data_IF_088194494023
#
_entry.id   IF_088194494023
#
_cell.length_a   1.000
_cell.length_b   1.000
_cell.length_c   1.000
_cell.angle_alpha   90.00
_cell.angle_beta   90.00
_cell.angle_gamma   90.00
#
_symmetry.space_group_name_H-M   'P 1'
#
loop_
_entity.id
_entity.type
_entity.pdbx_description
1 polymer ?
#
# COMPACT_ATOMS: atom_id res chain seq x y z
N UNK A 1 3.07 -15.24 62.42
CA UNK A 1 2.28 -13.58 62.03
C UNK A 1 2.72 -13.29 61.04
N UNK A 2 2.11 -12.76 59.83
CA UNK A 2 2.46 -12.47 58.46
C UNK A 2 2.62 -11.10 58.45
N UNK A 3 3.51 -10.55 57.86
CA UNK A 3 3.72 -9.26 57.44
C UNK A 3 4.25 -9.33 56.19
N UNK A 4 3.75 -9.06 55.10
CA UNK A 4 3.93 -8.90 53.61
C UNK A 4 3.09 -7.68 53.43
N UNK A 5 3.47 -6.53 53.23
CA UNK A 5 3.43 -5.81 52.52
C UNK A 5 3.56 -4.37 51.48
N UNK A 6 4.70 -5.10 50.57
CA UNK A 6 5.43 -4.32 49.64
C UNK A 6 4.36 -4.21 48.26
N UNK A 7 3.85 -2.83 48.70
CA UNK A 7 2.70 -1.54 47.96
C UNK A 7 3.42 -1.62 46.56
N UNK A 8 3.69 -2.11 45.25
CA UNK A 8 4.49 -1.75 44.19
C UNK A 8 2.58 -1.10 43.44
N UNK A 9 3.16 0.02 43.27
CA UNK A 9 2.18 0.91 42.60
C UNK A 9 2.90 0.96 41.32
N UNK A 10 2.00 0.06 40.30
CA UNK A 10 2.34 0.01 38.93
C UNK A 10 1.82 1.18 38.41
N UNK A 11 2.19 2.65 37.76
CA UNK A 11 1.66 3.67 36.73
C UNK A 11 1.00 2.75 35.65
N UNK A 12 -0.43 3.64 35.23
CA UNK A 12 -0.88 2.95 34.21
C UNK A 12 -0.50 4.11 33.55
N UNK A 13 0.52 4.18 32.91
CA UNK A 13 1.28 4.86 31.68
C UNK A 13 0.41 4.73 30.81
N UNK A 14 -0.76 5.49 29.96
CA UNK A 14 -1.43 5.18 29.36
C UNK A 14 -0.93 5.69 27.77
N UNK A 15 -0.18 4.71 27.49
CA UNK A 15 0.76 4.57 26.20
C UNK A 15 -0.64 4.50 24.96
N UNK A 16 -1.28 5.68 25.04
CA UNK A 16 -1.89 6.05 23.45
C UNK A 16 -0.73 6.09 22.13
N UNK A 17 -1.32 4.87 21.79
CA UNK A 17 0.21 4.95 20.40
C UNK A 17 -1.21 5.44 19.19
N UNK A 18 -0.71 6.76 19.23
CA UNK A 18 -1.66 7.16 17.90
C UNK A 18 -0.58 6.87 16.79
N UNK A 19 -0.94 5.83 16.44
CA UNK A 19 -0.30 5.09 14.77
C UNK A 19 -0.97 6.03 14.00
N UNK A 20 -0.05 7.05 13.54
CA UNK A 20 0.20 7.55 12.39
C UNK A 20 -0.42 6.51 11.49
N UNK A 21 -1.27 6.11 10.72
CA UNK A 21 -1.90 4.80 10.42
C UNK A 21 -1.26 4.96 9.14
N UNK A 22 0.26 4.64 8.57
CA UNK A 22 0.73 4.27 7.56
C UNK A 22 0.07 2.72 7.37
N UNK A 23 -0.59 2.34 6.36
CA UNK A 23 -0.44 0.55 5.76
C UNK A 23 0.37 0.52 4.95
N UNK A 24 1.26 0.56 5.35
CA UNK A 24 2.25 -0.37 4.69
C UNK A 24 2.09 -1.37 4.13
N UNK A 25 2.63 -1.88 2.71
CA UNK A 25 2.62 -3.21 2.40
C UNK A 25 3.31 -3.58 3.13
N UNK A 26 2.57 -5.20 3.35
CA UNK A 26 3.99 -6.26 3.94
C UNK A 26 4.89 -6.69 3.17
N UNK A 27 6.36 -7.16 2.99
CA UNK A 27 7.33 -7.60 1.86
C UNK A 27 6.89 -8.30 1.35
N UNK A 28 6.01 -9.51 1.73
CA UNK A 28 5.70 -10.29 0.50
C UNK A 28 4.34 -9.82 -0.61
N UNK A 29 3.73 -8.93 0.24
CA UNK A 29 3.25 -8.21 -0.74
C UNK A 29 3.23 -7.61 -1.70
N UNK A 30 4.20 -6.43 -1.17
CA UNK A 30 5.04 -6.14 -2.07
C UNK A 30 5.56 -6.51 -3.17
N UNK A 31 6.07 -7.89 -3.08
CA UNK A 31 6.68 -8.58 -4.34
C UNK A 31 5.79 -9.23 -5.34
N UNK A 32 4.75 -9.82 -4.76
CA UNK A 32 3.24 -9.78 -5.41
C UNK A 32 2.76 -9.00 -6.18
N UNK A 33 2.67 -7.58 -5.53
CA UNK A 33 2.08 -6.64 -6.39
C UNK A 33 3.30 -6.10 -7.54
N UNK A 34 4.62 -5.99 -7.33
CA UNK A 34 5.57 -5.58 -8.54
C UNK A 34 5.27 -6.72 -9.45
N UNK A 35 4.73 -8.05 -9.18
CA UNK A 35 5.18 -8.93 -10.29
C UNK A 35 3.86 -8.33 -11.00
N UNK A 36 2.72 -8.08 -10.59
CA UNK A 36 1.15 -7.90 -10.93
C UNK A 36 1.37 -7.24 -12.32
N UNK A 37 2.21 -5.77 -11.50
CA UNK A 37 2.46 -4.74 -11.70
C UNK A 37 3.27 -5.09 -13.40
N UNK A 38 4.45 -5.69 -13.16
CA UNK A 38 5.30 -6.14 -14.36
C UNK A 38 4.46 -6.54 -15.43
N UNK A 39 3.42 -7.99 -15.06
CA UNK A 39 2.95 -8.92 -15.83
C UNK A 39 1.83 -7.87 -16.60
N UNK A 40 1.25 -6.69 -15.99
CA UNK A 40 0.02 -5.55 -16.71
C UNK A 40 1.24 -4.83 -17.73
N UNK A 41 2.24 -4.72 -17.19
CA UNK A 41 3.18 -3.44 -18.08
C UNK A 41 3.59 -4.17 -19.11
N UNK A 42 3.45 -5.77 -19.34
CA UNK A 42 3.91 -6.59 -20.72
C UNK A 42 3.41 -6.41 -21.73
N UNK A 43 1.97 -6.66 -21.60
CA UNK A 43 1.27 -6.31 -21.79
C UNK A 43 0.44 -4.95 -22.74
N UNK A 44 1.27 -3.87 -22.34
CA UNK A 44 1.40 -1.94 -22.92
C UNK A 44 2.57 -2.01 -23.75
N UNK A 45 2.64 -1.08 -24.56
CA UNK A 45 3.55 -0.50 -25.01
C UNK A 45 5.01 -0.04 -24.05
N UNK A 46 4.85 0.20 -22.99
CA UNK A 46 6.17 0.28 -22.05
C UNK A 46 6.76 -0.93 -21.65
N UNK A 47 7.97 -0.90 -21.43
CA UNK A 47 9.02 -1.56 -20.98
C UNK A 47 9.02 -1.90 -19.47
N UNK A 48 8.86 -2.93 -18.79
CA UNK A 48 8.75 -3.42 -17.68
C UNK A 48 10.16 -3.05 -16.89
N UNK A 49 10.86 -3.32 -17.77
CA UNK A 49 12.47 -3.19 -17.41
C UNK A 49 12.99 -1.15 -16.97
N UNK A 50 12.15 -0.63 -17.88
CA UNK A 50 12.43 1.01 -17.77
C UNK A 50 11.95 1.35 -16.57
N UNK A 51 11.23 0.89 -15.79
CA UNK A 51 10.22 1.90 -14.82
C UNK A 51 11.02 0.76 -13.43
N UNK A 52 10.92 1.96 -12.64
CA UNK A 52 10.71 1.35 -10.82
C UNK A 52 9.42 1.68 -10.26
N UNK A 53 8.48 0.22 -9.42
CA UNK A 53 7.83 0.01 -8.88
C UNK A 53 8.15 0.29 -7.28
N UNK A 54 6.93 1.20 -6.42
CA UNK A 54 6.90 1.28 -5.19
C UNK A 54 5.72 1.04 -4.75
N UNK A 55 5.18 0.00 -4.03
CA UNK A 55 3.84 -0.46 -3.45
C UNK A 55 4.23 0.37 -2.19
N UNK A 56 3.44 1.32 -2.06
CA UNK A 56 2.89 2.18 -1.12
C UNK A 56 2.17 2.03 0.16
N UNK A 57 0.78 1.96 -0.24
CA UNK A 57 -0.20 1.63 0.64
C UNK A 57 -0.91 0.03 0.35
N UNK A 58 -1.68 -0.61 1.18
CA UNK A 58 -2.05 -1.82 1.44
C UNK A 58 -3.09 -1.68 2.55
N UNK A 59 -4.56 -1.55 2.09
CA UNK A 59 -5.85 -1.23 2.55
C UNK A 59 -6.62 -2.78 2.13
N UNK A 60 -6.64 -3.74 3.38
CA UNK A 60 -7.58 -4.77 3.07
C UNK A 60 -6.80 -5.59 1.92
N UNK A 61 -7.93 -5.58 1.01
CA UNK A 61 -7.69 -6.14 -0.60
C UNK A 61 -7.22 -5.59 -1.50
N UNK A 62 -7.00 -4.26 -1.11
CA UNK A 62 -6.76 -3.10 -1.96
C UNK A 62 -4.95 -2.85 -1.68
N UNK A 63 -4.67 -2.28 -3.17
CA UNK A 63 -2.73 -1.30 -2.91
C UNK A 63 -3.21 -0.30 -3.90
N UNK A 64 -2.42 0.82 -3.32
CA UNK A 64 -1.99 1.83 -4.43
C UNK A 64 -0.20 1.56 -4.40
N UNK A 65 0.13 1.60 -5.89
CA UNK A 65 1.80 1.74 -6.25
C UNK A 65 2.15 2.49 -6.79
N UNK A 66 3.07 3.14 -6.97
CA UNK A 66 3.50 4.36 -7.89
C UNK A 66 4.89 3.83 -9.16
N UNK A 67 4.44 4.44 -10.14
CA UNK A 67 5.17 3.21 -11.23
C UNK A 67 6.00 4.92 -11.94
N UNK A 68 7.34 4.74 -11.80
CA UNK A 68 8.11 5.91 -11.90
C UNK A 68 8.83 5.55 -13.20
N UNK A 69 8.95 6.07 -14.22
CA UNK A 69 9.90 5.70 -15.25
C UNK A 69 11.20 5.99 -14.91
N UNK A 70 12.46 5.15 -15.39
CA UNK A 70 13.88 5.24 -15.10
C UNK A 70 14.53 6.42 -16.24
N UNK A 71 13.88 7.37 -17.16
CA UNK A 71 14.08 7.93 -18.04
C UNK A 71 13.12 9.35 -17.99
N UNK A 72 13.11 10.08 -17.93
CA UNK A 72 12.31 11.49 -18.05
C UNK A 72 11.19 11.60 -19.40
N UNK A 73 10.89 10.15 -19.92
CA UNK A 73 10.27 10.45 -20.91
C UNK A 73 8.62 10.47 -20.42
N UNK A 74 7.84 10.29 -19.04
CA UNK A 74 6.07 10.30 -18.65
C UNK A 74 6.48 10.81 -17.26
N UNK A 75 5.02 11.02 -17.02
CA UNK A 75 5.21 11.46 -15.58
C UNK A 75 5.18 9.71 -14.59
N UNK A 76 5.11 10.26 -13.50
CA UNK A 76 4.88 9.23 -12.67
C UNK A 76 3.48 8.50 -12.53
N UNK A 77 3.20 7.35 -13.30
CA UNK A 77 2.04 6.73 -12.91
C UNK A 77 1.44 6.05 -11.49
N UNK A 78 0.13 6.42 -10.98
CA UNK A 78 -0.46 5.78 -10.05
C UNK A 78 -1.04 4.46 -10.19
N UNK A 79 -1.34 3.44 -9.79
CA UNK A 79 -1.71 1.97 -9.95
C UNK A 79 -2.34 1.66 -8.54
N UNK A 80 -3.55 1.74 -9.12
CA UNK A 80 -4.33 0.86 -8.01
C UNK A 80 -4.88 -0.60 -8.44
N UNK A 81 -4.65 -1.93 -7.58
CA UNK A 81 -5.01 -2.95 -7.55
C UNK A 81 -5.87 -3.65 -6.50
N UNK A 82 -6.52 -4.62 -6.89
CA UNK A 82 -7.25 -5.58 -6.09
C UNK A 82 -6.35 -6.84 -5.82
N UNK A 83 -7.24 -7.79 -4.99
CA UNK A 83 -6.64 -8.59 -4.64
C UNK A 83 -7.66 -9.82 -4.75
N UNK A 84 -7.99 -10.92 -6.20
CA UNK A 84 -8.77 -11.74 -6.56
C UNK A 84 -7.93 -12.66 -6.43
N UNK A 85 -8.87 -13.51 -5.60
CA UNK A 85 -8.55 -14.78 -5.25
C UNK A 85 -6.99 -15.05 -4.48
N UNK A 86 -6.01 -15.48 -5.19
CA UNK A 86 -4.53 -16.01 -4.66
C UNK A 86 -3.61 -14.97 -5.43
N UNK A 87 -3.79 -13.70 -6.49
CA UNK A 87 -3.41 -12.95 -7.11
C UNK A 87 -4.20 -11.37 -7.26
N UNK A 88 -3.16 -10.81 -6.90
CA UNK A 88 -3.22 -9.12 -7.52
C UNK A 88 -3.97 -9.01 -8.75
N UNK A 89 -4.46 -7.93 -9.28
CA UNK A 89 -4.72 -6.91 -10.26
C UNK A 89 -4.58 -5.87 -10.14
N UNK A 90 -4.53 -5.22 -11.26
CA UNK A 90 -4.85 -3.98 -11.95
C UNK A 90 -5.89 -3.66 -12.03
N UNK A 91 -6.27 -2.82 -11.44
CA UNK A 91 -8.00 -2.27 -11.21
C UNK A 91 -7.62 -0.74 -12.51
N UNK A 92 -7.09 0.10 -12.41
CA UNK A 92 -6.91 1.08 -13.13
C UNK A 92 -4.98 2.13 -12.85
N UNK A 93 -5.02 2.17 -13.86
CA UNK A 93 -3.30 3.04 -14.10
C UNK A 93 -3.36 4.05 -14.73
N UNK A 94 -2.82 4.97 -14.49
CA UNK A 94 -2.58 6.38 -14.87
C UNK A 94 -1.78 7.72 -13.72
N UNK A 95 -2.17 8.98 -14.24
CA UNK A 95 -1.65 9.87 -13.86
C UNK A 95 -2.27 10.78 -12.53
N UNK A 96 -3.90 10.63 -13.40
CA UNK A 96 -5.10 11.02 -12.09
C UNK A 96 -6.22 10.06 -12.11
N UNK A 97 -7.36 10.54 -11.74
CA UNK A 97 -8.65 9.37 -11.33
C UNK A 97 -9.65 10.23 -11.36
N UNK A 98 -10.88 10.09 -12.08
CA UNK A 98 -12.38 10.88 -11.27
C UNK A 98 -12.69 10.22 -9.87
N UNK A 99 -13.82 10.79 -9.50
CA UNK A 99 -13.84 10.41 -8.57
C UNK A 99 -14.54 8.91 -8.26
N UNK A 100 -15.51 8.65 -9.27
CA UNK A 100 -16.64 7.41 -9.58
C UNK A 100 -15.42 6.36 -9.59
N UNK A 101 -14.53 6.45 -9.50
CA UNK A 101 -13.20 5.08 -9.88
C UNK A 101 -12.91 5.79 -7.95
N UNK A 102 -12.82 6.44 -7.75
CA UNK A 102 -11.96 6.42 -6.81
C UNK A 102 -13.40 6.35 -5.03
N UNK A 103 -14.17 6.32 -5.30
CA UNK A 103 -15.68 5.63 -4.36
C UNK A 103 -15.40 4.79 -4.86
N UNK A 104 -14.82 3.78 -5.61
CA UNK A 104 -14.67 2.12 -5.23
C UNK A 104 -13.61 1.28 -4.30
N UNK A 105 -12.74 2.66 -3.60
CA UNK A 105 -11.23 2.22 -3.12
C UNK A 105 -11.34 2.39 -1.78
N UNK A 106 -10.86 2.09 -0.81
CA UNK A 106 -11.00 2.22 1.27
C UNK A 106 -10.66 3.88 0.47
N UNK A 107 -10.92 4.58 1.59
CA UNK A 107 -10.92 5.88 2.10
C UNK A 107 -9.41 6.45 1.85
N UNK A 108 -8.43 5.06 2.76
CA UNK A 108 -7.11 5.34 2.88
C UNK A 108 -6.25 5.64 1.62
N UNK A 109 -7.04 5.00 0.61
CA UNK A 109 -6.34 5.24 -0.63
C UNK A 109 -6.59 6.14 -1.75
N UNK A 110 -7.59 6.75 -1.59
CA UNK A 110 -8.58 8.14 -2.41
C UNK A 110 -7.44 9.26 -2.46
N UNK A 111 -6.31 9.20 -1.40
CA UNK A 111 -5.39 10.88 -1.35
C UNK A 111 -4.19 9.86 -0.86
N UNK A 112 -3.36 8.89 -1.99
CA UNK A 112 -2.50 8.60 -1.57
C UNK A 112 -0.85 9.43 -1.20
#
# INVERSE_FOLDING_TARGET
MCNKLFVLLMGIVSISCHATGGYPCAPNKVKEINRAIKNYIVKTDVSSKDVTIAAKKCVGNYAYAEVTPNKPITDTAMVYLHKEGKGWKVMNWGTSFDEAFLAKLPKELRNP
#
